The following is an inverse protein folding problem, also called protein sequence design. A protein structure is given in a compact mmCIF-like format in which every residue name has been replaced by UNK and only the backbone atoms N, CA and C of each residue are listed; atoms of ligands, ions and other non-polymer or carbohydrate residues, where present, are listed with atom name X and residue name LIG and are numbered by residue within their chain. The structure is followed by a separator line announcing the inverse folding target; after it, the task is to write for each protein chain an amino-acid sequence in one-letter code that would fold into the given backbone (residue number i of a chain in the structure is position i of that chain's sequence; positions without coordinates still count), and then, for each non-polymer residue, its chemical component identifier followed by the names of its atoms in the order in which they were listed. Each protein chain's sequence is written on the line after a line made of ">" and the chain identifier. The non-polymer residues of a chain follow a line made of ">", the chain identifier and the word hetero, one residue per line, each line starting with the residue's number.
data_IF_799963725328
#
_entry.id   IF_799963725328
#
_cell.length_a   1.000
_cell.length_b   1.000
_cell.length_c   1.000
_cell.angle_alpha   90.00
_cell.angle_beta   90.00
_cell.angle_gamma   90.00
#
_symmetry.space_group_name_H-M   'P 1'
#
loop_
_entity.id
_entity.type
_entity.pdbx_description
1 polymer ?
#
# COMPACT_ATOMS: atom_id res chain seq x y z
N UNK A 1 11.56 -1.48 -0.84
CA UNK A 1 10.37 -0.15 -1.86
C UNK A 1 11.32 0.49 -2.90
N UNK A 2 12.32 1.04 -2.50
CA UNK A 2 13.24 1.57 -3.45
C UNK A 2 13.73 0.84 -4.22
N UNK A 3 14.27 -0.17 -4.11
CA UNK A 3 14.82 -1.54 -5.49
C UNK A 3 13.35 -1.78 -6.11
N UNK A 4 12.31 -2.17 -5.70
CA UNK A 4 11.25 -2.33 -6.53
C UNK A 4 10.84 -1.33 -7.50
N UNK A 5 10.75 0.07 -7.27
CA UNK A 5 10.52 1.20 -7.79
C UNK A 5 12.00 0.83 -9.33
N UNK A 6 12.94 1.03 -8.81
CA UNK A 6 13.99 1.17 -9.56
C UNK A 6 13.59 0.07 -10.88
N UNK A 7 14.13 -1.35 -10.44
CA UNK A 7 13.74 -2.69 -10.88
C UNK A 7 12.45 -2.56 -11.99
N UNK A 8 11.14 -1.90 -11.21
CA UNK A 8 10.62 -2.02 -12.17
C UNK A 8 10.40 -0.80 -13.27
N UNK A 9 11.43 0.06 -13.18
CA UNK A 9 11.70 1.24 -14.23
C UNK A 9 12.91 0.51 -15.56
N UNK A 10 13.39 -0.33 -14.49
CA UNK A 10 14.34 -0.98 -15.50
C UNK A 10 13.86 -2.86 -16.26
N UNK A 11 11.92 -2.27 -16.34
CA UNK A 11 12.21 -3.86 -16.70
C UNK A 11 12.57 -5.16 -16.19
N UNK A 12 12.91 -5.40 -14.38
CA UNK A 12 13.76 -6.31 -14.11
C UNK A 12 12.57 -6.81 -13.11
N UNK A 13 12.15 -8.38 -12.83
CA UNK A 13 11.75 -8.80 -12.16
C UNK A 13 12.27 -8.70 -10.32
N UNK A 14 11.51 -7.59 -9.98
CA UNK A 14 12.09 -7.13 -8.36
C UNK A 14 12.24 -8.74 -7.75
N UNK A 15 10.92 -9.53 -7.65
CA UNK A 15 11.17 -10.70 -6.97
C UNK A 15 12.23 -11.90 -7.32
N UNK A 16 12.57 -11.84 -8.33
CA UNK A 16 13.85 -13.11 -9.24
C UNK A 16 14.98 -12.49 -8.33
N UNK A 17 15.09 -10.87 -7.93
CA UNK A 17 16.20 -10.21 -7.59
C UNK A 17 16.87 -10.44 -6.41
N UNK A 18 15.27 -10.46 -5.46
CA UNK A 18 15.19 -10.46 -4.46
C UNK A 18 15.88 -12.30 -3.80
N UNK A 19 14.85 -12.98 -4.65
CA UNK A 19 15.18 -14.35 -4.48
C UNK A 19 17.01 -14.61 -4.58
N UNK A 20 17.51 -14.61 -5.43
CA UNK A 20 18.73 -14.41 -5.70
C UNK A 20 19.76 -13.94 -5.07
N UNK A 21 19.17 -12.67 -4.68
CA UNK A 21 20.05 -11.77 -3.04
C UNK A 21 20.02 -13.06 -1.86
N UNK A 22 18.41 -13.29 -1.71
CA UNK A 22 18.60 -14.06 -0.17
C UNK A 22 19.03 -15.72 -0.31
N UNK A 23 19.76 -15.79 -1.28
CA UNK A 23 20.76 -17.29 -1.45
C UNK A 23 22.03 -16.67 -0.74
N UNK A 24 22.32 -15.60 -0.11
CA UNK A 24 23.34 -15.40 0.59
C UNK A 24 22.91 -15.10 2.14
N UNK A 25 23.50 -15.81 2.90
CA UNK A 25 23.26 -16.10 4.25
C UNK A 25 23.33 -15.22 5.07
N UNK A 26 23.82 -13.60 5.10
CA UNK A 26 23.45 -12.76 5.66
C UNK A 26 22.80 -11.87 4.75
N UNK A 27 22.13 -11.94 3.80
CA UNK A 27 20.92 -11.18 3.30
C UNK A 27 19.98 -11.61 4.38
N UNK A 28 19.08 -10.00 4.60
CA UNK A 28 17.86 -9.83 5.63
C UNK A 28 16.72 -10.16 3.64
N UNK A 29 15.45 -10.66 4.36
CA UNK A 29 14.68 -11.12 3.68
C UNK A 29 13.30 -9.94 3.36
N UNK A 30 13.72 -9.15 3.54
CA UNK A 30 12.93 -8.00 3.54
C UNK A 30 12.37 -8.03 1.60
N UNK A 31 11.10 -7.56 1.74
CA UNK A 31 10.37 -7.45 0.45
C UNK A 31 9.25 -6.13 0.69
N UNK A 32 9.55 -5.84 -0.67
CA UNK A 32 8.57 -4.49 -1.11
C UNK A 32 7.01 -4.50 -0.39
N UNK A 33 6.32 -3.49 -0.18
CA UNK A 33 5.60 -3.15 0.50
C UNK A 33 4.78 -2.18 1.52
N UNK A 34 3.35 -2.25 1.53
CA UNK A 34 2.78 -0.90 2.70
C UNK A 34 3.63 -1.04 3.65
N UNK A 35 3.74 -0.17 4.34
CA UNK A 35 4.47 -0.29 5.81
C UNK A 35 3.42 0.48 6.49
N UNK A 36 2.58 -0.19 7.04
CA UNK A 36 1.78 0.32 8.31
C UNK A 36 1.86 -0.32 9.51
N UNK A 37 0.31 -0.39 10.59
CA UNK A 37 0.89 -0.94 11.93
C UNK A 37 1.30 0.52 12.94
N UNK A 38 1.28 -0.34 14.23
CA UNK A 38 1.33 0.45 15.62
C UNK A 38 2.87 1.13 15.86
N UNK A 39 3.80 0.38 15.16
CA UNK A 39 4.97 0.66 16.08
C UNK A 39 5.95 1.09 14.88
N UNK A 40 6.08 -0.03 13.70
CA UNK A 40 7.39 0.45 12.83
C UNK A 40 6.81 1.71 11.65
N UNK A 41 5.31 1.90 12.07
CA UNK A 41 4.89 3.27 11.24
C UNK A 41 5.17 4.16 11.71
N UNK A 42 5.48 4.40 13.16
CA UNK A 42 5.01 5.41 13.99
C UNK A 42 6.37 5.64 14.74
N UNK A 43 7.07 4.39 15.77
CA UNK A 43 8.48 4.80 16.49
C UNK A 43 9.31 5.62 16.00
N UNK A 44 10.25 5.66 14.77
CA UNK A 44 10.66 6.22 13.75
C UNK A 44 10.45 8.02 14.01
N UNK A 45 8.96 7.97 13.77
CA UNK A 45 8.77 9.87 14.19
C UNK A 45 9.17 10.06 14.86
N UNK A 46 8.63 9.59 16.46
CA UNK A 46 9.22 9.80 17.92
C UNK A 46 10.36 10.55 18.06
N UNK A 47 11.84 9.42 16.91
CA UNK A 47 13.08 9.58 17.17
C UNK A 47 13.57 10.81 16.71
N UNK A 48 13.00 10.50 15.25
CA UNK A 48 12.88 11.73 14.52
C UNK A 48 13.21 13.21 15.51
N UNK A 49 11.11 13.26 15.60
CA UNK A 49 10.80 14.77 16.59
C UNK A 49 12.33 15.03 17.77
N UNK A 50 12.12 13.88 18.25
CA UNK A 50 13.27 14.46 19.71
C UNK A 50 14.79 14.41 19.04
N UNK A 51 15.29 13.73 18.03
CA UNK A 51 16.73 14.57 17.12
C UNK A 51 16.52 15.47 16.77
N UNK A 52 15.52 16.41 15.91
CA UNK A 52 15.24 17.54 15.52
C UNK A 52 15.43 18.89 16.98
N UNK A 53 14.55 18.26 18.29
CA UNK A 53 14.67 18.85 19.62
C UNK A 53 16.01 19.23 19.71
N UNK A 54 17.02 18.61 19.59
CA UNK A 54 18.04 18.67 19.98
C UNK A 54 19.26 18.73 19.16
N UNK A 55 18.23 19.71 17.92
CA UNK A 55 19.41 19.81 16.48
C UNK A 55 20.24 19.28 16.12
N UNK A 56 19.72 18.11 15.49
CA UNK A 56 20.03 17.02 14.48
C UNK A 56 19.07 16.49 13.46
N UNK A 57 19.56 16.73 12.37
CA UNK A 57 18.23 16.48 11.50
C UNK A 57 18.25 14.85 10.85
N UNK A 58 18.00 13.79 11.39
CA UNK A 58 18.37 11.95 10.74
C UNK A 58 17.80 12.36 9.48
N UNK A 59 18.91 12.53 8.72
CA UNK A 59 18.37 12.18 7.04
C UNK A 59 18.06 10.64 6.58
N UNK A 60 18.40 9.69 7.07
CA UNK A 60 18.35 8.58 6.98
C UNK A 60 17.23 7.95 6.96
N UNK A 61 16.94 8.33 8.60
CA UNK A 61 15.51 7.78 8.77
C UNK A 61 14.29 8.15 8.25
N UNK A 62 14.13 9.58 7.70
CA UNK A 62 13.71 10.63 6.64
C UNK A 62 13.67 10.60 5.64
N UNK A 63 14.53 10.08 5.04
CA UNK A 63 14.55 9.21 3.21
C UNK A 63 13.70 8.35 3.69
N UNK A 64 13.94 6.88 5.00
CA UNK A 64 13.27 5.88 4.31
C UNK A 64 11.65 6.11 4.76
N UNK A 65 11.36 7.02 5.45
CA UNK A 65 10.05 7.54 5.71
C UNK A 65 9.07 7.80 4.44
N UNK A 66 9.92 9.22 4.21
CA UNK A 66 9.45 9.74 2.83
C UNK A 66 8.86 8.25 1.87
N UNK A 67 10.08 7.77 1.38
CA UNK A 67 9.66 6.96 0.39
C UNK A 67 8.72 5.98 0.54
N UNK A 68 8.38 5.60 1.83
CA UNK A 68 7.13 4.63 2.51
C UNK A 68 5.99 5.38 2.48
N UNK A 69 5.97 6.41 3.00
CA UNK A 69 5.02 6.97 3.03
C UNK A 69 4.57 7.52 1.25
N UNK A 70 4.89 7.29 0.52
CA UNK A 70 4.92 7.53 -1.38
C UNK A 70 4.24 6.22 -1.77
N UNK A 71 4.62 5.44 -1.55
CA UNK A 71 4.11 4.16 -1.66
C UNK A 71 2.82 3.86 -2.44
N UNK A 72 1.83 4.29 -1.70
CA UNK A 72 0.06 4.40 -2.16
C UNK A 72 0.56 5.16 -3.31
N UNK A 73 0.68 6.52 -3.28
CA UNK A 73 0.78 7.04 -4.63
C UNK A 73 1.45 6.49 -6.13
N UNK A 74 2.50 5.63 -5.50
CA UNK A 74 3.38 5.01 -6.58
C UNK A 74 2.82 3.81 -7.21
N UNK A 75 1.91 3.03 -5.94
CA UNK A 75 0.53 2.19 -6.35
C UNK A 75 -0.04 2.44 -8.10
N UNK A 76 -1.08 3.69 -7.35
CA UNK A 76 -1.92 4.20 -8.15
C UNK A 76 -1.24 4.61 -9.52
N UNK A 77 -0.01 5.25 -9.52
CA UNK A 77 0.27 5.98 -10.92
C UNK A 77 0.90 4.52 -11.44
N UNK A 78 1.39 3.13 -10.71
CA UNK A 78 1.33 2.15 -12.01
C UNK A 78 0.32 1.54 -12.09
N UNK A 79 -0.97 1.50 -11.40
CA UNK A 79 -2.32 0.92 -11.95
C UNK A 79 -2.48 2.02 -13.04
N UNK A 80 -2.77 3.04 -12.96
CA UNK A 80 -3.08 4.20 -13.85
C UNK A 80 -2.43 3.98 -14.97
N UNK A 81 -1.13 3.68 -15.19
CA UNK A 81 -0.08 3.64 -16.37
C UNK A 81 -0.71 2.43 -16.99
N UNK A 82 -0.99 0.88 -15.86
CA UNK A 82 -1.42 -0.25 -16.62
C UNK A 82 -3.09 -0.10 -17.26
N UNK A 83 -3.93 0.49 -16.89
CA UNK A 83 -5.21 1.09 -17.31
C UNK A 83 -4.96 1.84 -18.26
N UNK A 84 -4.33 2.61 -19.16
CA UNK A 84 -4.01 3.49 -19.67
C UNK A 84 -3.54 2.42 -21.19
N UNK A 85 -2.47 1.65 -20.72
CA UNK A 85 -2.38 0.48 -22.12
C UNK A 85 -3.01 -0.33 -22.12
N UNK A 86 -4.29 -0.62 -21.93
CA UNK A 86 -5.47 -1.86 -21.95
C UNK A 86 -6.58 -0.80 -22.33
N UNK A 87 -6.57 0.69 -22.56
CA UNK A 87 -7.59 1.55 -22.75
C UNK A 87 -8.53 1.50 -22.07
N UNK A 88 -8.46 1.44 -20.54
CA UNK A 88 -9.64 1.81 -19.48
C UNK A 88 -9.08 3.32 -19.61
N UNK A 89 -10.45 3.98 -19.22
CA UNK A 89 -10.77 5.08 -18.88
C UNK A 89 -10.63 5.27 -17.07
N UNK A 90 -9.48 5.87 -16.57
CA UNK A 90 -9.84 6.45 -15.08
C UNK A 90 -10.64 6.88 -14.47
N UNK A 91 -11.37 8.34 -14.85
CA UNK A 91 -12.22 8.79 -14.74
C UNK A 91 -13.58 7.98 -14.90
N UNK A 92 -14.26 7.71 -13.75
CA UNK A 92 -15.76 6.86 -13.45
C UNK A 92 -15.24 5.25 -13.69
N UNK A 93 -13.90 4.71 -13.74
CA UNK A 93 -13.43 3.46 -13.51
C UNK A 93 -14.14 2.65 -12.03
N UNK A 94 -14.23 1.47 -12.12
CA UNK A 94 -14.50 0.78 -10.97
C UNK A 94 -13.84 0.25 -10.38
N UNK A 95 -13.09 0.28 -9.44
CA UNK A 95 -11.67 -0.09 -8.79
C UNK A 95 -12.36 -0.97 -7.54
N UNK A 96 -11.85 -2.42 -7.69
CA UNK A 96 -12.44 -2.94 -6.11
C UNK A 96 -10.81 -3.39 -5.37
N UNK A 97 -10.45 -2.87 -4.42
CA UNK A 97 -9.45 -3.03 -3.40
C UNK A 97 -10.11 -4.13 -2.75
N UNK A 98 -9.19 -5.02 -2.30
CA UNK A 98 -9.21 -5.92 -1.74
C UNK A 98 -8.06 -6.18 -0.20
N UNK A 99 -9.03 -6.38 0.57
CA UNK A 99 -7.79 -6.15 1.99
C UNK A 99 -7.86 -4.24 2.12
N UNK A 100 -7.76 -4.34 3.67
CA UNK A 100 -7.72 -2.85 3.96
C UNK A 100 -7.17 -2.84 5.64
N UNK A 101 -6.37 -4.62 5.73
CA UNK A 101 -5.75 -4.35 7.30
C UNK A 101 -4.20 -3.90 6.64
N UNK A 102 -2.93 -3.47 7.78
CA UNK A 102 -2.45 -3.47 7.68
C UNK A 102 -0.80 -4.56 6.83
N UNK A 103 -1.49 -5.58 7.31
CA UNK A 103 -0.72 -7.09 6.89
C UNK A 103 -2.03 -8.10 6.51
N UNK A 104 -1.62 -9.05 5.78
CA UNK A 104 -2.66 -10.07 6.18
C UNK A 104 -2.81 -11.20 6.81
N UNK A 105 -4.12 -11.54 7.18
CA UNK A 105 -4.20 -12.51 8.20
C UNK A 105 -4.22 -12.33 9.65
N UNK A 106 -4.89 -10.95 9.38
CA UNK A 106 -4.81 -10.16 10.82
C UNK A 106 -5.36 -9.49 10.85
N UNK A 107 -6.66 -8.96 12.31
CA UNK A 107 -7.62 -7.52 12.11
C UNK A 107 -7.76 -6.49 12.89
N UNK A 108 -6.20 -6.09 12.32
CA UNK A 108 -5.60 -4.35 12.45
C UNK A 108 -5.49 -3.76 11.53
N UNK A 109 -6.57 -2.48 11.32
CA UNK A 109 -6.13 -1.38 10.65
C UNK A 109 -5.10 -0.27 10.71
N UNK A 110 -4.72 -0.27 12.00
CA UNK A 110 -3.85 0.83 12.57
C UNK A 110 -2.71 1.48 11.36
N UNK A 111 -2.87 2.39 10.92
CA UNK A 111 -2.16 3.43 10.08
C UNK A 111 -2.10 2.52 8.80
N UNK A 112 -3.20 1.59 8.33
CA UNK A 112 -3.28 1.16 7.12
C UNK A 112 -2.96 2.26 6.08
N UNK A 113 -1.69 1.90 5.04
CA UNK A 113 -1.49 2.30 3.39
C UNK A 113 -2.51 2.28 2.31
N UNK A 114 -3.38 1.21 3.06
CA UNK A 114 -4.38 0.92 1.85
C UNK A 114 -5.67 1.95 1.78
N UNK A 115 -5.71 2.85 2.89
CA UNK A 115 -6.18 4.29 2.84
C UNK A 115 -5.58 5.26 2.00
N UNK A 116 -4.26 5.02 1.72
CA UNK A 116 -3.70 6.13 0.64
C UNK A 116 -3.97 5.50 -0.93
N UNK A 117 -3.94 4.39 -1.12
CA UNK A 117 -4.55 4.08 -2.36
C UNK A 117 -6.10 4.49 -2.31
N UNK A 118 -6.71 4.37 -1.71
CA UNK A 118 -8.46 4.50 -1.83
C UNK A 118 -8.36 5.95 -2.33
N UNK A 119 -7.66 6.59 -1.04
CA UNK A 119 -8.31 8.16 -1.34
C UNK A 119 -7.43 9.18 -2.57
N UNK A 120 -6.42 8.53 -3.51
CA UNK A 120 -5.80 8.58 -4.29
C UNK A 120 -6.38 7.81 -5.70
N UNK A 121 -7.50 6.94 -5.68
CA UNK A 121 -8.33 6.60 -6.84
C UNK A 121 -9.08 7.73 -7.08
N UNK A 122 -10.53 8.08 -5.38
CA UNK A 122 -10.98 9.00 -5.47
C UNK A 122 -10.74 10.54 -5.76
N UNK A 123 -9.26 10.83 -5.16
CA UNK A 123 -9.09 11.74 -6.22
C UNK A 123 -9.10 12.07 -7.55
N UNK A 124 -8.88 11.11 -8.73
CA UNK A 124 -9.09 11.28 -9.81
C UNK A 124 -9.77 10.34 -10.38
N UNK A 125 -11.00 10.71 -9.61
CA UNK A 125 -12.19 10.37 -9.57
C UNK A 125 -12.80 8.85 -10.28
N UNK A 126 -12.18 7.82 -9.32
CA UNK A 126 -12.62 6.58 -9.70
C UNK A 126 -14.09 6.05 -8.35
N UNK A 127 -14.74 5.18 -9.19
CA UNK A 127 -15.69 4.51 -8.08
C UNK A 127 -14.72 3.48 -7.11
N UNK A 128 -14.62 3.66 -6.02
CA UNK A 128 -13.65 2.47 -5.87
C UNK A 128 -14.65 1.84 -4.30
N UNK A 129 -14.58 0.62 -4.35
CA UNK A 129 -15.30 -0.34 -3.56
C UNK A 129 -14.41 -0.99 -2.98
N UNK A 130 -14.53 -1.58 -1.57
CA UNK A 130 -13.39 -2.19 -0.60
C UNK A 130 -14.14 -3.26 0.23
N UNK A 131 -13.35 -4.23 -0.12
CA UNK A 131 -13.72 -5.62 0.67
C UNK A 131 -12.54 -6.26 1.18
N UNK A 132 -13.16 -6.19 2.78
CA UNK A 132 -12.09 -6.99 3.46
C UNK A 132 -12.94 -7.58 4.62
N UNK A 133 -12.48 -9.35 4.59
CA UNK A 133 -13.34 -9.94 5.44
C UNK A 133 -13.04 -10.25 7.15
N UNK A 134 -11.85 -9.52 7.54
CA UNK A 134 -11.20 -9.02 8.61
C UNK A 134 -11.43 -7.98 9.93
N UNK A 135 -11.95 -7.24 8.43
CA UNK A 135 -12.15 -5.73 9.42
C UNK A 135 -13.63 -5.19 9.86
N UNK A 136 -14.23 -5.05 10.84
CA UNK A 136 -14.77 -4.42 11.93
C UNK A 136 -15.56 -3.22 10.43
N UNK A 137 -17.11 -3.42 9.75
CA UNK A 137 -17.63 -2.19 8.93
C UNK A 137 -17.49 -0.77 9.58
N UNK A 138 -17.73 -1.04 11.03
CA UNK A 138 -18.26 0.29 11.83
C UNK A 138 -17.19 0.56 12.06
N UNK A 139 -16.03 0.13 12.20
CA UNK A 139 -14.39 0.72 12.66
C UNK A 139 -13.79 1.32 11.68
N UNK A 140 -13.66 0.42 10.07
CA UNK A 140 -13.41 0.83 8.88
C UNK A 140 -13.91 2.37 8.82
N UNK A 141 -15.61 2.69 8.87
CA UNK A 141 -16.03 3.91 9.03
C UNK A 141 -15.71 4.99 9.82
N UNK A 142 -15.45 4.64 10.74
CA UNK A 142 -14.87 5.86 12.11
C UNK A 142 -13.60 6.49 11.82
N UNK A 143 -12.72 4.97 11.46
CA UNK A 143 -11.32 5.63 11.42
C UNK A 143 -10.87 6.34 10.24
N UNK A 144 -11.87 5.61 9.07
CA UNK A 144 -11.17 5.79 7.68
C UNK A 144 -12.10 6.73 6.96
N UNK A 145 -13.21 6.24 7.31
CA UNK A 145 -14.14 7.18 6.40
C UNK A 145 -14.57 6.52 5.02
N UNK A 146 -14.10 4.82 5.13
CA UNK A 146 -14.33 3.50 4.37
C UNK A 146 -15.36 2.86 4.55
N UNK A 147 -16.29 2.65 3.88
CA UNK A 147 -17.52 1.71 3.66
C UNK A 147 -17.01 0.77 2.98
N UNK A 148 -16.96 -0.62 3.91
CA UNK A 148 -16.32 -1.77 3.31
C UNK A 148 -18.15 -2.37 3.01
N UNK A 149 -17.79 -2.93 1.80
CA UNK A 149 -18.55 -4.40 0.86
C UNK A 149 -19.02 -5.65 2.04
N UNK A 150 -20.15 -5.94 2.07
CA UNK A 150 -20.54 -7.45 2.18
C UNK A 150 -19.86 -8.30 1.37
N UNK A 151 -19.95 -8.57 0.11
CA UNK A 151 -19.58 -8.86 -0.83
C UNK A 151 -19.23 -7.80 -2.12
N UNK A 152 -17.97 -8.24 -2.64
CA UNK A 152 -17.74 -7.90 -4.18
C UNK A 152 -18.81 -8.23 -5.40
N UNK A 153 -18.71 -7.55 -6.38
CA UNK A 153 -19.69 -7.72 -7.47
C UNK A 153 -19.49 -8.17 -8.74
N UNK A 154 -20.13 -9.67 -8.77
CA UNK A 154 -19.21 -10.29 -9.91
C UNK A 154 -19.59 -9.67 -11.44
N UNK A 155 -18.34 -9.26 -12.40
CA UNK A 155 -18.20 -8.50 -13.43
C UNK A 155 -18.42 -7.01 -13.79
N UNK A 156 -18.27 -6.19 -12.25
CA UNK A 156 -18.82 -5.57 -12.29
C UNK A 156 -17.33 -4.03 -12.46
N UNK A 157 -16.27 -4.92 -11.68
CA UNK A 157 -15.16 -3.78 -11.93
C UNK A 157 -14.31 -4.11 -12.47
N UNK A 158 -13.70 -2.57 -13.40
CA UNK A 158 -12.42 -2.63 -14.64
C UNK A 158 -11.32 -3.32 -13.94
N UNK A 159 -11.01 -2.65 -12.52
CA UNK A 159 -9.56 -3.35 -11.99
C UNK A 159 -9.78 -3.80 -10.52
N UNK A 160 -9.15 -4.68 -10.31
CA UNK A 160 -8.90 -5.36 -9.33
C UNK A 160 -7.74 -4.67 -8.26
N UNK A 161 -7.60 -4.85 -7.20
CA UNK A 161 -6.36 -4.19 -6.44
C UNK A 161 -6.09 -5.07 -5.34
N UNK A 162 -5.37 -6.39 -5.07
CA UNK A 162 -4.91 -7.14 -4.44
C UNK A 162 -3.84 -6.16 -3.36
N UNK A 163 -4.25 -5.10 -2.48
CA UNK A 163 -4.35 -4.64 -1.69
C UNK A 163 -2.88 -5.30 -0.35
N UNK A 164 -4.08 -5.99 0.25
CA UNK A 164 -3.59 -7.22 1.37
C UNK A 164 -3.71 -8.37 1.20
N UNK A 165 -3.82 -9.73 1.16
CA UNK A 165 -3.26 -10.92 0.56
C UNK A 165 -3.77 -11.91 1.77
N UNK A 166 -5.19 -11.31 2.33
CA UNK A 166 -5.82 -12.57 3.29
C UNK A 166 -5.93 -14.06 2.38
N UNK A 167 -6.07 -15.04 2.78
CA UNK A 167 -5.91 -16.24 2.73
C UNK A 167 -7.62 -16.60 1.84
N UNK A 168 -8.04 -15.58 2.26
CA UNK A 168 -9.71 -15.92 1.53
C UNK A 168 -9.64 -15.23 -0.14
N UNK A 169 -8.63 -15.21 -0.44
CA UNK A 169 -8.87 -14.13 -1.35
C UNK A 169 -8.21 -15.47 -2.02
#
# INVERSE_FOLDING_TARGET
>A
NELAIIFNRLDIDTQAVLEAAGTKWNFLAFRPGLVGGHCIGIDPYYLTHKSLEVGYTPKIILAGRSLNDSMGLYVVQQISELMHKNDINLVGANILVLGLTFKENCPDIRNSRVVDIINEFENIQCNVDVYDPWVDKSRAQREFQVSLLGHPKDGFYDVIVLAVAHDEF
#
